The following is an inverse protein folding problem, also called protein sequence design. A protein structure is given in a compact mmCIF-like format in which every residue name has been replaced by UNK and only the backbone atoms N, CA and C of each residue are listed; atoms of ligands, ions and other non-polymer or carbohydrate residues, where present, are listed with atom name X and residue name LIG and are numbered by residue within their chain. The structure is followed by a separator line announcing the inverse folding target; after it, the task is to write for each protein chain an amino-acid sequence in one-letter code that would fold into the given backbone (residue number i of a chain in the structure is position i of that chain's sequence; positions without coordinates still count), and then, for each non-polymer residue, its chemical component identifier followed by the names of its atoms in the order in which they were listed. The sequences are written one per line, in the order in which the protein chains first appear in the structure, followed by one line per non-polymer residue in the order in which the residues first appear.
data_IF_119486006505
#
_entry.id   IF_119486006505
#
_cell.length_a   1.000
_cell.length_b   1.000
_cell.length_c   1.000
_cell.angle_alpha   90.00
_cell.angle_beta   90.00
_cell.angle_gamma   90.00
#
_symmetry.space_group_name_H-M   'P 1'
#
loop_
_entity.id
_entity.type
_entity.pdbx_description
1 polymer ?
#
# COMPACT_ATOMS: atom_id res chain seq x y z
N UNK A 1 -2.23 19.14 -73.55
CA UNK A 1 -1.53 19.58 -72.14
C UNK A 1 -0.70 18.28 -71.85
N UNK A 2 0.79 18.84 -71.61
CA UNK A 2 1.52 17.63 -71.00
C UNK A 2 1.41 18.18 -69.25
N UNK A 3 1.80 16.88 -68.42
CA UNK A 3 2.29 16.87 -67.18
C UNK A 3 1.90 15.40 -66.83
N UNK A 4 2.99 14.84 -66.48
CA UNK A 4 3.70 14.70 -65.66
C UNK A 4 3.72 13.74 -64.68
N UNK A 5 4.32 12.26 -64.54
CA UNK A 5 4.21 11.43 -63.54
C UNK A 5 5.47 11.64 -62.52
N UNK A 6 5.09 11.53 -61.00
CA UNK A 6 6.40 11.22 -60.18
C UNK A 6 5.80 10.19 -58.95
N UNK A 7 6.63 9.49 -58.87
CA UNK A 7 7.09 8.16 -57.93
C UNK A 7 7.78 8.94 -56.91
N UNK A 8 7.01 8.99 -55.69
CA UNK A 8 8.52 9.07 -54.09
C UNK A 8 8.19 7.71 -54.04
N UNK A 9 9.97 7.29 -53.60
CA UNK A 9 10.28 6.34 -53.24
C UNK A 9 10.37 7.02 -51.27
N UNK A 10 9.76 6.19 -50.93
CA UNK A 10 9.75 6.85 -49.36
C UNK A 10 11.20 5.47 -48.61
N UNK A 11 12.57 5.96 -48.19
CA UNK A 11 13.75 5.23 -47.70
C UNK A 11 13.62 4.93 -46.30
N UNK A 12 13.55 3.35 -46.00
CA UNK A 12 13.78 3.55 -44.55
C UNK A 12 15.40 3.77 -44.36
N UNK A 13 15.73 4.48 -43.17
CA UNK A 13 16.73 4.98 -42.34
C UNK A 13 16.64 4.61 -40.89
N UNK A 14 16.96 3.56 -40.84
CA UNK A 14 17.59 3.23 -39.04
C UNK A 14 18.69 3.99 -38.81
N UNK A 15 18.74 4.71 -37.95
CA UNK A 15 19.99 5.17 -37.44
C UNK A 15 19.19 4.62 -35.80
N UNK A 16 20.15 3.84 -35.25
CA UNK A 16 20.59 3.16 -34.34
C UNK A 16 21.09 4.25 -33.21
N UNK A 17 21.16 4.87 -31.94
CA UNK A 17 21.73 5.95 -31.70
C UNK A 17 22.01 4.96 -30.06
N UNK A 18 23.01 4.32 -29.96
CA UNK A 18 23.19 3.66 -28.41
C UNK A 18 23.60 5.10 -27.50
N UNK A 19 22.37 5.24 -26.39
CA UNK A 19 23.53 6.36 -25.48
C UNK A 19 23.04 5.29 -24.58
N UNK A 20 24.55 4.68 -24.18
CA UNK A 20 24.96 4.23 -22.63
C UNK A 20 24.08 5.36 -21.54
N UNK A 21 23.32 5.65 -21.03
CA UNK A 21 23.19 6.05 -19.85
C UNK A 21 24.07 5.36 -18.43
N UNK A 22 24.49 5.98 -17.98
CA UNK A 22 25.35 5.77 -16.75
C UNK A 22 24.64 6.26 -15.73
N UNK A 23 23.77 5.23 -15.17
CA UNK A 23 22.58 6.24 -13.93
C UNK A 23 23.64 6.11 -12.73
N UNK A 24 24.11 7.16 -13.09
CA UNK A 24 24.73 7.62 -11.26
C UNK A 24 23.60 7.72 -10.21
N UNK A 25 23.77 6.69 -9.46
CA UNK A 25 22.79 6.66 -8.16
C UNK A 25 23.39 7.44 -7.09
N UNK A 26 22.92 8.93 -7.50
CA UNK A 26 22.54 9.92 -5.68
C UNK A 26 21.97 9.22 -5.25
N UNK A 27 23.20 8.66 -4.22
CA UNK A 27 22.43 8.40 -2.31
C UNK A 27 22.26 9.82 -1.93
N UNK A 28 21.28 10.42 -2.44
CA UNK A 28 20.88 11.19 -0.99
C UNK A 28 20.67 10.72 0.35
N UNK A 29 21.74 11.46 1.01
CA UNK A 29 21.61 11.01 2.66
C UNK A 29 20.51 11.93 3.00
N UNK A 30 19.57 11.04 3.33
CA UNK A 30 17.85 11.74 4.07
C UNK A 30 17.55 10.81 5.24
N UNK A 31 17.86 11.77 6.07
CA UNK A 31 17.50 11.36 7.65
C UNK A 31 15.78 10.20 7.62
N UNK A 32 16.34 9.49 7.97
CA UNK A 32 15.28 7.96 7.80
C UNK A 32 14.13 8.53 8.58
N UNK A 33 13.08 9.43 8.01
CA UNK A 33 11.82 9.50 8.74
C UNK A 33 10.97 8.74 8.80
N UNK A 34 10.89 8.63 10.51
CA UNK A 34 10.18 7.47 11.22
C UNK A 34 9.04 7.48 10.73
N UNK A 35 8.46 6.53 9.75
CA UNK A 35 7.25 5.52 10.58
C UNK A 35 6.40 6.02 9.89
N UNK A 36 5.85 6.01 8.48
CA UNK A 36 4.67 5.74 7.52
C UNK A 36 4.92 5.12 5.98
N UNK A 37 5.26 3.82 6.23
CA UNK A 37 5.47 3.02 5.01
C UNK A 37 4.05 3.18 4.44
N UNK A 38 4.48 3.84 2.91
CA UNK A 38 3.51 4.06 2.01
C UNK A 38 2.68 2.36 1.60
N UNK A 39 1.43 2.31 1.36
CA UNK A 39 0.36 1.02 1.47
C UNK A 39 0.61 1.15 0.34
N UNK A 40 1.29 -0.36 -0.61
CA UNK A 40 1.30 -0.60 -1.85
C UNK A 40 0.99 -1.68 -2.19
N UNK A 41 0.61 -2.27 -3.19
CA UNK A 41 -0.45 -3.03 -4.06
C UNK A 41 -0.35 -4.23 -3.59
N UNK A 42 1.25 -4.85 -3.23
CA UNK A 42 1.56 -6.01 -2.80
C UNK A 42 0.80 -6.37 -1.07
N UNK A 43 0.24 -4.99 -0.41
CA UNK A 43 0.15 -4.86 0.85
C UNK A 43 -1.30 -5.34 1.14
N UNK A 44 -2.22 -4.76 -0.15
CA UNK A 44 -3.40 -5.08 -0.05
C UNK A 44 -4.33 -6.06 -0.32
N UNK A 45 -4.58 -7.10 0.10
CA UNK A 45 -5.23 -8.24 0.57
C UNK A 45 -6.03 -7.98 -0.84
N UNK A 46 -5.70 -9.38 -1.79
CA UNK A 46 -6.15 -9.59 -2.99
C UNK A 46 -8.03 -9.13 -2.46
N UNK A 47 -8.82 -9.97 -1.86
CA UNK A 47 -10.27 -9.45 -1.56
C UNK A 47 -10.79 -7.87 -1.30
N UNK A 48 -9.97 -7.01 -1.18
CA UNK A 48 -9.38 -5.52 -1.11
C UNK A 48 -9.70 -5.27 -2.51
N UNK A 49 -8.92 -5.71 -3.01
CA UNK A 49 -9.01 -5.21 -4.47
C UNK A 49 -9.97 -5.96 -5.78
N UNK A 50 -10.72 -6.71 -5.11
CA UNK A 50 -11.28 -7.50 -6.00
C UNK A 50 -12.68 -6.27 -6.46
N UNK A 51 -13.76 -5.75 -5.81
CA UNK A 51 -14.62 -5.00 -6.17
C UNK A 51 -14.16 -3.54 -6.69
N UNK A 52 -13.39 -3.03 -6.35
CA UNK A 52 -13.07 -1.51 -6.66
C UNK A 52 -12.30 -1.33 -8.01
N UNK A 53 -11.74 -2.88 -8.29
CA UNK A 53 -10.58 -3.12 -9.72
C UNK A 53 -11.42 -3.93 -10.83
N UNK A 54 -12.84 -4.55 -10.06
CA UNK A 54 -13.66 -5.11 -10.87
C UNK A 54 -12.88 -6.63 -11.74
N UNK A 55 -11.55 -7.30 -10.62
CA UNK A 55 -11.12 -8.24 -10.93
C UNK A 55 -11.69 -9.36 -11.32
N UNK A 56 -11.65 -9.89 -12.69
CA UNK A 56 -11.77 -11.84 -13.02
C UNK A 56 -11.55 -12.63 -12.02
N UNK A 57 -11.96 -13.62 -11.74
CA UNK A 57 -11.05 -14.78 -11.00
C UNK A 57 -9.59 -15.51 -11.49
N UNK A 58 -9.71 -15.51 -12.74
CA UNK A 58 -7.97 -15.35 -12.83
C UNK A 58 -7.12 -14.92 -12.35
N UNK A 59 -7.55 -13.31 -12.58
CA UNK A 59 -6.46 -12.05 -11.32
C UNK A 59 -6.59 -12.51 -10.40
N UNK A 60 -7.81 -12.53 -9.54
CA UNK A 60 -7.65 -12.70 -7.97
C UNK A 60 -6.79 -14.02 -7.94
N UNK A 61 -7.04 -15.24 -8.42
CA UNK A 61 -5.95 -15.89 -8.17
C UNK A 61 -4.43 -15.99 -8.91
N UNK A 62 -4.34 -15.66 -9.53
CA UNK A 62 -2.93 -14.93 -10.11
C UNK A 62 -2.43 -13.74 -9.07
N UNK A 63 -3.42 -12.68 -8.36
CA UNK A 63 -2.25 -12.30 -7.31
C UNK A 63 -2.59 -12.98 -5.83
N UNK A 64 -3.48 -13.60 -5.52
CA UNK A 64 -3.43 -14.08 -4.22
C UNK A 64 -2.09 -15.07 -4.37
N UNK A 65 -1.64 -15.78 -5.58
CA UNK A 65 -0.58 -16.36 -5.73
C UNK A 65 0.68 -15.21 -5.49
N UNK A 66 0.66 -13.99 -5.90
CA UNK A 66 2.24 -13.06 -6.01
C UNK A 66 1.89 -13.21 -4.54
N UNK A 67 0.89 -12.24 -3.99
CA UNK A 67 1.12 -12.38 -2.49
C UNK A 67 1.34 -13.37 -1.72
N UNK A 68 0.81 -14.37 -1.60
CA UNK A 68 1.31 -15.81 -0.81
C UNK A 68 2.46 -15.62 -1.08
N UNK A 69 3.36 -16.01 -2.28
CA UNK A 69 5.16 -15.85 -2.40
C UNK A 69 5.89 -14.83 -1.63
N UNK A 70 5.08 -14.08 -1.85
CA UNK A 70 5.49 -13.00 -1.33
C UNK A 70 5.57 -12.70 0.46
N UNK A 71 4.24 -13.65 0.97
CA UNK A 71 4.54 -13.86 2.56
C UNK A 71 5.67 -14.52 2.75
N UNK A 72 5.62 -15.80 1.75
CA UNK A 72 6.47 -16.82 2.42
C UNK A 72 7.97 -16.30 2.17
N UNK A 73 8.64 -15.97 1.07
CA UNK A 73 9.87 -14.87 1.03
C UNK A 73 10.13 -14.04 2.08
N UNK A 74 9.25 -12.87 2.30
CA UNK A 74 9.20 -12.24 3.83
C UNK A 74 9.49 -13.31 4.96
N UNK A 75 8.40 -14.06 5.14
CA UNK A 75 9.21 -14.86 6.59
C UNK A 75 10.13 -15.65 6.76
N UNK A 76 11.00 -16.21 5.25
CA UNK A 76 12.06 -16.60 5.36
C UNK A 76 13.68 -15.37 5.63
N UNK A 77 12.88 -14.32 5.57
CA UNK A 77 13.99 -13.08 6.12
C UNK A 77 13.92 -13.01 7.74
N UNK A 78 12.64 -12.77 8.23
CA UNK A 78 11.95 -12.81 9.71
C UNK A 78 13.01 -13.59 10.41
N UNK A 79 13.52 -14.85 10.35
CA UNK A 79 13.94 -15.67 11.15
C UNK A 79 15.47 -15.43 11.81
N UNK A 80 16.02 -14.81 10.47
CA UNK A 80 17.87 -15.25 10.35
C UNK A 80 18.58 -14.24 11.53
N UNK A 81 17.91 -13.51 12.45
CA UNK A 81 18.88 -12.65 13.16
C UNK A 81 19.98 -11.76 11.98
N UNK A 82 19.85 -11.52 11.52
CA UNK A 82 20.82 -11.12 10.25
C UNK A 82 20.79 -9.32 10.21
N UNK A 83 21.67 -8.91 9.38
CA UNK A 83 21.33 -7.80 9.08
C UNK A 83 20.18 -6.64 9.02
N UNK A 84 19.96 -6.08 9.46
CA UNK A 84 18.46 -4.97 9.59
C UNK A 84 18.58 -4.15 8.54
N UNK A 85 20.10 -3.95 8.18
CA UNK A 85 19.68 -2.77 6.80
C UNK A 85 19.83 -4.04 5.64
N UNK A 86 20.38 -5.07 5.25
CA UNK A 86 20.05 -6.72 4.34
C UNK A 86 18.51 -6.84 4.30
N UNK A 87 18.14 -7.01 5.09
CA UNK A 87 16.82 -7.36 5.55
C UNK A 87 15.46 -6.39 5.01
N UNK A 88 16.20 -4.82 5.40
CA UNK A 88 14.90 -4.20 4.73
C UNK A 88 15.11 -3.52 3.44
N UNK A 89 15.85 -3.65 2.55
CA UNK A 89 16.34 -3.96 1.61
C UNK A 89 15.67 -4.61 0.18
N UNK A 90 16.01 -6.12 1.00
CA UNK A 90 15.68 -7.27 0.20
C UNK A 90 14.01 -7.22 0.35
N UNK A 91 13.30 -7.11 1.89
CA UNK A 91 11.94 -6.56 2.15
C UNK A 91 11.31 -5.30 0.88
N UNK A 92 12.53 -4.51 0.37
CA UNK A 92 11.67 -3.29 -0.24
C UNK A 92 11.78 -4.20 -2.08
N UNK A 93 12.85 -4.64 -2.18
CA UNK A 93 13.14 -5.31 -2.97
C UNK A 93 11.57 -6.27 -3.83
N UNK A 94 11.87 -7.26 -2.54
CA UNK A 94 10.57 -8.32 -2.82
C UNK A 94 9.41 -7.45 -2.72
N UNK A 95 8.52 -6.09 -1.99
CA UNK A 95 7.72 -5.32 -2.44
C UNK A 95 7.49 -4.63 -3.34
N UNK A 96 8.37 -4.28 -4.13
CA UNK A 96 8.36 -3.65 -5.61
C UNK A 96 8.09 -4.68 -6.60
N UNK A 97 8.83 -5.57 -6.65
CA UNK A 97 8.66 -6.81 -7.57
C UNK A 97 6.68 -7.17 -7.87
N UNK A 98 6.98 -7.90 -6.10
CA UNK A 98 5.10 -8.18 -6.18
C UNK A 98 4.70 -6.92 -6.89
N UNK A 99 4.52 -5.76 -6.27
CA UNK A 99 3.66 -4.52 -6.65
C UNK A 99 3.31 -4.30 -8.51
N UNK A 100 4.69 -5.30 -8.99
CA UNK A 100 5.11 -4.92 -10.84
C UNK A 100 4.14 -6.00 -11.09
N UNK A 101 4.32 -7.48 -10.52
CA UNK A 101 3.91 -8.66 -11.02
C UNK A 101 1.84 -8.39 -10.76
N UNK A 102 1.88 -8.06 -10.05
CA UNK A 102 0.80 -7.87 -9.48
C UNK A 102 0.30 -6.47 -10.96
N UNK A 103 0.34 -5.26 -10.70
CA UNK A 103 0.28 -4.74 -12.38
C UNK A 103 0.34 -5.28 -13.10
N UNK A 104 1.09 -5.76 -14.04
CA UNK A 104 1.02 -6.41 -14.79
C UNK A 104 -0.05 -7.69 -15.21
N UNK A 105 -0.55 -8.15 -14.42
CA UNK A 105 -1.66 -8.97 -14.08
C UNK A 105 -3.07 -8.14 -14.24
N UNK A 106 -3.14 -6.51 -14.16
CA UNK A 106 -4.54 -5.66 -14.28
C UNK A 106 -4.26 -5.42 -15.66
N UNK A 107 -5.39 -5.31 -16.14
CA UNK A 107 -5.78 -4.31 -17.48
C UNK A 107 -5.43 -2.98 -17.43
N UNK A 108 -5.30 -1.83 -18.44
CA UNK A 108 -4.75 -0.62 -18.15
C UNK A 108 -6.04 0.13 -17.55
N UNK A 109 -7.42 0.02 -17.60
CA UNK A 109 -8.63 0.60 -17.25
C UNK A 109 -8.29 0.14 -15.62
N UNK A 110 -7.98 -0.81 -15.24
CA UNK A 110 -7.47 -1.30 -13.74
C UNK A 110 -6.70 -0.14 -12.79
N UNK A 111 -5.43 0.07 -13.91
CA UNK A 111 -4.41 -0.12 -13.52
C UNK A 111 -4.81 2.09 -13.11
N UNK A 112 -5.32 2.33 -14.11
CA UNK A 112 -5.69 4.06 -13.69
C UNK A 112 -6.73 4.35 -12.22
N UNK A 113 -7.65 3.05 -12.12
CA UNK A 113 -8.27 2.70 -10.67
C UNK A 113 -7.46 3.11 -9.26
N UNK A 114 -5.93 2.44 -9.72
CA UNK A 114 -5.10 1.81 -8.10
C UNK A 114 -4.75 2.77 -7.74
N UNK A 115 -4.40 4.70 -8.34
CA UNK A 115 -3.82 5.34 -7.30
C UNK A 115 -4.92 5.84 -6.28
N UNK A 116 -6.04 5.79 -6.69
CA UNK A 116 -7.37 6.00 -5.70
C UNK A 116 -7.76 5.08 -5.23
N UNK A 117 -7.70 4.33 -5.16
CA UNK A 117 -7.47 2.51 -4.52
C UNK A 117 -6.25 2.89 -3.54
N UNK A 118 -5.43 2.45 -3.81
CA UNK A 118 -4.08 3.13 -2.54
C UNK A 118 -4.21 4.36 -1.37
N UNK A 119 -4.51 5.34 -1.87
CA UNK A 119 -5.72 6.58 -1.03
C UNK A 119 -6.35 6.17 -0.01
N UNK A 120 -7.34 5.24 -0.45
CA UNK A 120 -8.84 4.91 0.10
C UNK A 120 -8.25 3.64 0.98
N UNK A 121 -7.29 2.77 0.71
CA UNK A 121 -6.50 1.97 1.54
C UNK A 121 -5.53 3.11 2.86
N UNK A 122 -4.76 3.71 2.32
CA UNK A 122 -4.63 4.64 3.50
C UNK A 122 -5.17 4.95 4.31
N UNK A 123 -6.49 5.92 3.95
CA UNK A 123 -7.80 6.19 4.30
C UNK A 123 -8.27 5.20 5.56
N UNK A 124 -8.75 3.92 5.42
CA UNK A 124 -8.51 2.68 6.35
C UNK A 124 -7.49 2.36 7.55
N UNK A 125 -6.06 2.84 7.13
CA UNK A 125 -5.22 2.46 7.67
C UNK A 125 -5.04 3.74 8.94
N UNK A 126 -5.49 4.95 8.44
CA UNK A 126 -5.48 5.97 9.57
C UNK A 126 -6.53 5.79 10.15
N UNK A 127 -7.67 5.27 9.74
CA UNK A 127 -8.54 4.56 10.64
C UNK A 127 -8.26 3.39 11.65
N UNK A 128 -7.26 3.07 11.74
CA UNK A 128 -6.66 2.06 12.30
C UNK A 128 -7.79 0.26 11.78
N UNK A 129 -8.51 0.29 10.62
CA UNK A 129 -9.15 -1.10 10.11
C UNK A 129 -8.01 -1.45 9.45
N UNK A 130 -8.22 -2.33 9.64
CA UNK A 130 -7.44 -3.65 9.20
C UNK A 130 -7.70 -3.77 7.85
N UNK A 131 -6.69 -3.95 7.00
CA UNK A 131 -7.01 -4.02 5.28
C UNK A 131 -7.84 -5.48 4.80
N UNK A 132 -7.56 -5.97 5.70
CA UNK A 132 -7.67 -7.81 5.83
C UNK A 132 -9.60 -7.94 5.73
N UNK A 133 -9.85 -7.04 6.60
CA UNK A 133 -11.36 -6.86 6.57
C UNK A 133 -12.03 -6.44 5.89
N UNK A 134 -12.18 -5.25 5.31
CA UNK A 134 -12.44 -4.27 4.77
C UNK A 134 -13.33 -4.69 3.58
N UNK A 135 -13.16 -5.52 3.05
CA UNK A 135 -14.03 -6.49 1.83
C UNK A 135 -15.19 -6.67 2.33
N UNK A 136 -14.74 -7.27 4.28
CA UNK A 136 -15.96 -8.17 4.63
C UNK A 136 -16.73 -6.86 5.41
N UNK A 137 -16.25 -5.38 5.90
CA UNK A 137 -17.21 -4.73 6.47
C UNK A 137 -18.08 -4.20 5.55
N UNK A 138 -18.06 -3.86 4.54
CA UNK A 138 -19.22 -3.98 2.85
C UNK A 138 -19.76 -2.19 3.50
N UNK A 139 -18.64 -1.18 3.79
CA UNK A 139 -18.32 0.16 4.18
C UNK A 139 -19.35 0.94 2.81
N UNK A 140 -20.50 1.72 3.59
CA UNK A 140 -21.33 2.51 2.74
C UNK A 140 -20.81 3.41 1.98
N UNK A 141 -21.18 3.99 0.85
CA UNK A 141 -20.39 5.46 0.58
C UNK A 141 -20.14 6.59 1.21
N UNK A 142 -21.62 6.33 2.76
CA UNK A 142 -21.49 7.78 3.61
C UNK A 142 -20.77 7.18 4.64
N UNK A 143 -20.45 6.19 4.86
CA UNK A 143 -19.28 5.56 5.77
C UNK A 143 -17.76 6.07 5.12
N UNK A 144 -17.49 5.55 4.05
CA UNK A 144 -16.26 5.87 3.57
C UNK A 144 -15.89 7.48 3.43
N UNK A 145 -16.97 8.46 3.48
CA UNK A 145 -16.90 9.63 3.42
C UNK A 145 -16.06 10.06 4.60
N UNK A 146 -17.33 10.00 5.85
CA UNK A 146 -17.07 9.86 6.85
C UNK A 146 -15.59 9.66 7.26
N UNK A 147 -15.18 8.55 7.39
CA UNK A 147 -14.08 7.55 6.97
C UNK A 147 -12.39 8.40 6.60
N UNK A 148 -13.11 8.86 5.48
CA UNK A 148 -12.22 10.17 4.77
C UNK A 148 -11.36 11.24 5.59
N UNK A 149 -12.60 11.89 6.18
CA UNK A 149 -12.61 13.05 6.81
C UNK A 149 -12.11 12.82 8.25
N UNK A 150 -12.13 11.61 8.98
CA UNK A 150 -11.41 11.53 9.89
C UNK A 150 -10.14 11.22 9.54
N UNK A 151 -9.66 10.22 8.54
CA UNK A 151 -8.19 10.42 7.75
C UNK A 151 -7.61 11.42 7.75
N UNK A 152 -8.42 12.38 6.97
CA UNK A 152 -7.58 13.82 6.95
C UNK A 152 -7.72 14.29 8.13
N UNK A 153 -8.30 14.65 9.04
CA UNK A 153 -8.14 15.12 10.06
C UNK A 153 -6.96 14.35 11.34
N UNK A 154 -6.92 13.16 11.31
CA UNK A 154 -5.57 12.54 11.86
C UNK A 154 -4.08 12.59 10.98
N UNK A 155 -4.53 13.10 9.85
CA UNK A 155 -3.30 13.67 9.06
C UNK A 155 -2.14 14.88 9.25
N UNK A 156 -3.39 15.52 9.33
CA UNK A 156 -3.45 17.15 9.42
C UNK A 156 -2.69 17.02 11.65
N UNK A 157 -3.48 16.39 12.27
CA UNK A 157 -2.73 16.33 13.71
C UNK A 157 -1.41 15.94 13.55
N UNK A 158 -1.15 14.73 12.92
CA UNK A 158 0.36 14.31 12.76
C UNK A 158 1.09 14.85 11.99
N UNK A 159 1.08 15.82 11.29
CA UNK A 159 1.69 16.50 10.61
C UNK A 159 2.28 17.85 11.75
N UNK A 160 1.29 18.65 12.59
CA UNK A 160 1.17 19.16 13.67
C UNK A 160 2.43 18.86 14.51
N UNK A 161 1.99 17.47 15.01
CA UNK A 161 3.02 16.65 15.82
C UNK A 161 4.51 16.53 15.70
N UNK A 162 4.54 16.27 14.12
CA UNK A 162 5.95 16.06 13.60
C UNK A 162 6.50 17.55 13.66
N UNK A 163 6.29 18.59 13.53
CA UNK A 163 6.66 20.35 13.91
C UNK A 163 6.83 20.24 15.13
N UNK A 164 5.45 20.29 16.19
CA UNK A 164 5.47 20.71 17.50
C UNK A 164 6.20 19.25 18.54
N UNK A 165 7.20 18.51 18.34
CA UNK A 165 7.42 17.76 19.24
C UNK A 165 6.15 17.18 20.29
N UNK A 166 5.62 16.60 19.59
CA UNK A 166 4.38 15.29 20.21
C UNK A 166 5.33 14.37 20.51
N UNK A 167 5.17 13.89 21.90
CA UNK A 167 6.10 12.74 22.21
C UNK A 167 5.15 11.47 21.86
N UNK A 168 5.73 10.26 22.51
CA UNK A 168 4.82 9.05 22.17
C UNK A 168 3.16 9.09 23.05
N UNK A 169 3.13 9.83 23.95
CA UNK A 169 1.43 10.04 24.51
C UNK A 169 1.01 11.03 23.82
N UNK A 170 1.13 12.09 23.19
CA UNK A 170 0.57 12.68 22.03
C UNK A 170 -0.13 11.95 20.80
N UNK A 171 0.68 10.53 20.09
CA UNK A 171 0.48 10.29 19.21
C UNK A 171 -0.70 8.83 19.67
N UNK A 172 -0.57 8.53 21.27
CA UNK A 172 -1.28 7.41 21.43
C UNK A 172 -2.90 8.43 21.60
N UNK A 173 -3.00 9.71 22.49
CA UNK A 173 -4.19 10.35 22.42
C UNK A 173 -5.22 10.18 20.92
N UNK A 174 -4.15 11.18 19.94
CA UNK A 174 -4.48 10.87 19.13
C UNK A 174 -5.09 9.75 18.12
N UNK A 175 -4.21 8.52 18.35
CA UNK A 175 -4.91 7.12 17.69
C UNK A 175 -6.51 6.69 18.57
N UNK A 176 -5.94 7.30 20.09
CA UNK A 176 -7.49 7.25 20.50
C UNK A 176 -8.91 7.58 20.16
N UNK A 177 -8.42 8.93 20.00
CA UNK A 177 -9.39 9.94 20.00
C UNK A 177 -10.49 9.50 17.98
N UNK A 178 -9.20 9.14 17.16
CA UNK A 178 -9.47 8.94 16.30
C UNK A 178 -10.69 7.69 16.09
N UNK A 179 -9.67 6.12 16.90
CA UNK A 179 -10.42 5.07 16.79
C UNK A 179 -11.67 5.43 17.08
N UNK A 180 -11.95 6.17 19.07
CA UNK A 180 -13.23 6.84 19.14
C UNK A 180 -14.36 7.22 18.21
N UNK A 181 -13.76 8.36 16.96
CA UNK A 181 -14.38 8.10 16.13
C UNK A 181 -14.98 7.34 15.03
N UNK A 182 -14.18 6.58 14.22
CA UNK A 182 -14.25 5.67 13.71
C UNK A 182 -15.34 4.85 13.88
N UNK A 183 -15.24 4.58 15.49
CA UNK A 183 -16.55 3.42 16.31
C UNK A 183 -17.54 4.27 16.22
N UNK A 184 -17.79 5.56 15.94
CA UNK A 184 -18.88 6.20 16.05
C UNK A 184 -19.53 6.02 14.30
N UNK A 185 -19.34 5.54 13.43
CA UNK A 185 -18.88 5.43 12.18
C UNK A 185 -19.99 4.05 11.45
N UNK A 186 -18.82 3.06 12.26
CA UNK A 186 -19.15 2.01 12.13
C UNK A 186 -20.56 1.37 12.41
N UNK A 187 -20.71 0.00 12.33
CA UNK A 187 -22.28 -0.53 12.60
C UNK A 187 -21.83 -1.30 13.94
N UNK A 188 -22.91 -2.17 14.76
CA UNK A 188 -22.37 -3.00 15.66
C UNK A 188 -22.07 -4.62 14.80
N UNK A 189 -21.92 -5.23 13.94
CA UNK A 189 -21.71 -5.75 12.88
C UNK A 189 -20.33 -6.06 12.74
N UNK A 190 -20.02 -4.36 12.24
CA UNK A 190 -18.98 -4.02 11.70
C UNK A 190 -17.44 -4.15 12.41
N UNK A 191 -18.54 -3.20 13.77
CA UNK A 191 -17.02 -3.62 14.66
C UNK A 191 -17.04 -5.17 15.63
N UNK A 192 -17.72 -5.64 15.28
CA UNK A 192 -17.55 -6.90 15.96
C UNK A 192 -16.86 -8.07 14.99
N UNK A 193 -16.48 -7.60 13.53
CA UNK A 193 -15.81 -7.94 12.67
C UNK A 193 -14.39 -7.44 12.96
N UNK A 194 -14.03 -5.78 13.11
CA UNK A 194 -12.86 -5.64 13.34
C UNK A 194 -12.30 -6.08 14.79
N UNK A 195 -13.01 -6.56 15.60
CA UNK A 195 -12.77 -6.58 17.05
C UNK A 195 -12.61 -8.48 16.82
N UNK A 196 -12.86 -8.96 16.36
CA UNK A 196 -12.64 -10.40 16.08
C UNK A 196 -10.74 -10.47 15.47
N UNK A 197 -10.71 -9.71 13.94
CA UNK A 197 -10.17 -9.99 13.49
C UNK A 197 -8.49 -9.17 14.36
N UNK A 198 -8.50 -8.47 14.77
CA UNK A 198 -8.07 -7.74 16.12
C UNK A 198 -7.23 -8.94 17.37
N UNK A 199 -8.44 -9.93 17.81
CA UNK A 199 -8.11 -10.58 18.80
C UNK A 199 -7.68 -11.64 18.48
N UNK A 200 -8.04 -12.09 16.94
CA UNK A 200 -7.08 -13.40 16.38
C UNK A 200 -5.55 -13.27 15.74
N UNK A 201 -5.54 -12.01 15.54
CA UNK A 201 -4.25 -10.95 15.28
C UNK A 201 -3.26 -10.11 15.77
N UNK A 202 -2.90 -11.23 17.41
CA UNK A 202 -2.61 -9.78 18.19
C UNK A 202 -1.27 -9.09 17.09
N UNK A 203 -1.29 -8.13 17.80
CA UNK A 203 -0.08 -7.08 17.34
C UNK A 203 1.14 -7.50 17.58
N UNK A 204 2.28 -7.94 16.98
CA UNK A 204 3.60 -8.31 18.20
C UNK A 204 4.39 -6.83 18.17
N UNK A 205 4.23 -7.07 19.58
CA UNK A 205 4.79 -5.44 20.27
C UNK A 205 3.92 -4.39 21.22
N UNK A 206 2.84 -5.02 21.96
CA UNK A 206 2.16 -4.63 22.92
C UNK A 206 1.74 -5.71 23.78
N UNK A 207 2.64 -5.77 24.84
CA UNK A 207 3.35 -6.24 26.27
C UNK A 207 3.73 -7.82 25.85
N UNK A 208 4.84 -7.80 25.78
CA UNK A 208 5.83 -8.97 26.36
C UNK A 208 7.39 -8.63 26.52
N UNK A 209 7.64 -7.60 27.51
CA UNK A 209 8.99 -6.97 27.49
C UNK A 209 8.95 -7.98 28.98
N UNK A 210 9.87 -8.78 29.10
CA UNK A 210 9.43 -10.18 30.31
C UNK A 210 10.16 -9.25 31.21
N UNK A 211 9.15 -9.65 32.19
CA UNK A 211 9.23 -10.29 33.70
C UNK A 211 9.27 -11.55 34.08
N UNK A 212 10.29 -12.27 33.93
CA UNK A 212 10.50 -13.58 33.87
C UNK A 212 11.77 -14.32 34.15
N UNK A 213 12.32 -14.07 35.04
CA UNK A 213 13.96 -14.67 35.21
C UNK A 213 15.33 -13.27 35.70
#
# INVERSE_FOLDING_TARGET
MRTTRIAVLFAVTALILAAAVTVQAQRTGGGRRGGMTAVTLAQIPAAALEQPLQLTKEQMEKITAIQTKLREELRGLAGGGGDRQYTMERRQQLNTKATQDIEAVLTDAQKQKVPDLIKQMQVYRNCGIPLEVVAALKLTPDQVTKLEAISKEYQTKLEGMQTGGGGFDGFRELREATQQKVQAVLTADQKAIVEKWQRDNPQPGRGAGGRGR
#
